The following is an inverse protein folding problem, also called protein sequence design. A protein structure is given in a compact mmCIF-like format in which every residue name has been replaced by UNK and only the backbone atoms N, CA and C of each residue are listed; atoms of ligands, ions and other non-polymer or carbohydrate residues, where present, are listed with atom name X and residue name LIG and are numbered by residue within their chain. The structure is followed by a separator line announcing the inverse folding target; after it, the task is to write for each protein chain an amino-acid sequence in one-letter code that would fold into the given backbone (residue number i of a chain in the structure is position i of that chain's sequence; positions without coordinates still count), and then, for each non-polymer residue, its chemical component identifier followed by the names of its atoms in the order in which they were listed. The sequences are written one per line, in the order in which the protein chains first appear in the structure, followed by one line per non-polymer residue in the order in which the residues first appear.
data_IF_762586171587
#
_entry.id   IF_762586171587
#
_cell.length_a   1.000
_cell.length_b   1.000
_cell.length_c   1.000
_cell.angle_alpha   90.00
_cell.angle_beta   90.00
_cell.angle_gamma   90.00
#
_symmetry.space_group_name_H-M   'P 1'
#
loop_
_entity.id
_entity.type
_entity.pdbx_description
1 polymer ?
#
# COMPACT_ATOMS: atom_id res chain seq x y z
N UNK A 1 69.99 -6.17 -43.07
CA UNK A 1 69.21 -4.58 -43.25
C UNK A 1 67.74 -5.05 -42.56
N UNK A 2 67.02 -5.40 -41.37
CA UNK A 2 66.16 -6.09 -41.14
C UNK A 2 65.01 -4.80 -40.52
N UNK A 3 64.31 -4.49 -41.00
CA UNK A 3 63.09 -3.75 -40.34
C UNK A 3 62.28 -4.47 -39.58
N UNK A 4 61.64 -3.82 -38.13
CA UNK A 4 61.23 -4.05 -36.95
C UNK A 4 59.58 -4.04 -37.80
N UNK A 5 59.19 -5.27 -37.53
CA UNK A 5 57.35 -4.75 -37.88
C UNK A 5 56.46 -4.10 -36.44
N UNK A 6 56.21 -3.02 -36.59
CA UNK A 6 55.28 -2.07 -35.83
C UNK A 6 54.13 -2.88 -35.44
N UNK A 7 53.26 -3.71 -34.19
CA UNK A 7 52.15 -4.12 -33.86
C UNK A 7 51.55 -3.01 -33.52
N UNK A 8 50.15 -2.23 -33.77
CA UNK A 8 49.70 -1.62 -33.55
C UNK A 8 48.58 -2.60 -32.85
N UNK A 9 47.95 -2.24 -31.74
CA UNK A 9 47.65 -2.89 -31.16
C UNK A 9 46.27 -2.36 -30.67
N UNK A 10 44.92 -1.93 -31.49
CA UNK A 10 43.66 -1.39 -31.73
C UNK A 10 42.96 -2.03 -30.16
N UNK A 11 43.22 -0.82 -29.49
CA UNK A 11 42.35 -0.96 -28.21
C UNK A 11 40.84 -0.72 -28.67
N UNK A 12 40.08 -1.69 -28.94
CA UNK A 12 38.47 -1.59 -29.27
C UNK A 12 37.94 -0.55 -28.03
N UNK A 13 37.66 0.60 -27.69
CA UNK A 13 37.01 1.21 -26.81
C UNK A 13 35.61 0.75 -27.19
N UNK A 14 35.36 -0.36 -26.49
CA UNK A 14 33.57 -1.14 -26.18
C UNK A 14 32.95 -0.20 -25.29
N UNK A 15 32.33 0.41 -26.18
CA UNK A 15 30.84 0.90 -25.02
C UNK A 15 30.21 0.34 -23.97
N UNK A 16 30.17 0.15 -22.73
CA UNK A 16 30.10 -0.78 -21.48
C UNK A 16 28.91 -0.66 -21.67
N UNK A 17 28.35 -1.24 -22.53
CA UNK A 17 26.72 -2.26 -22.47
C UNK A 17 26.70 -3.02 -21.65
N UNK A 18 26.31 -3.36 -20.18
CA UNK A 18 25.96 -4.19 -19.47
C UNK A 18 24.88 -5.17 -20.02
N UNK A 19 25.94 -5.72 -21.01
CA UNK A 19 24.74 -7.46 -21.23
C UNK A 19 24.38 -8.12 -20.38
N UNK A 20 23.09 -8.10 -20.06
CA UNK A 20 22.65 -8.81 -18.68
C UNK A 20 21.36 -8.30 -18.21
N UNK A 21 20.16 -8.49 -17.98
CA UNK A 21 19.07 -7.96 -17.05
C UNK A 21 19.56 -8.06 -15.52
N UNK A 22 19.68 -7.45 -14.84
CA UNK A 22 19.83 -7.71 -13.36
C UNK A 22 18.90 -8.47 -12.28
N UNK A 23 18.14 -9.51 -13.50
CA UNK A 23 17.67 -10.88 -12.90
C UNK A 23 18.02 -11.42 -13.89
N UNK A 24 18.58 -11.58 -14.91
CA UNK A 24 19.26 -12.51 -15.93
C UNK A 24 20.97 -13.05 -15.37
N UNK A 25 21.62 -12.23 -14.43
CA UNK A 25 23.15 -12.30 -13.97
C UNK A 25 22.68 -13.59 -12.94
N UNK A 26 23.89 -14.40 -12.96
CA UNK A 26 24.03 -15.75 -12.05
C UNK A 26 24.14 -15.13 -10.90
N UNK A 27 24.01 -14.10 -10.76
CA UNK A 27 24.78 -13.10 -9.35
C UNK A 27 23.48 -13.17 -8.02
N UNK A 28 23.80 -12.64 -6.89
CA UNK A 28 22.76 -12.74 -5.96
C UNK A 28 22.02 -12.06 -5.88
N UNK A 29 20.52 -12.14 -5.72
CA UNK A 29 19.19 -11.49 -5.65
C UNK A 29 19.21 -11.21 -3.81
N UNK A 30 18.96 -9.80 -3.71
CA UNK A 30 17.99 -8.94 -2.85
C UNK A 30 16.52 -9.91 -2.00
N UNK A 31 17.18 -10.50 -1.00
CA UNK A 31 15.68 -11.51 -0.61
C UNK A 31 14.61 -10.31 -0.04
N UNK A 32 13.64 -9.23 -0.62
CA UNK A 32 12.56 -8.30 0.18
C UNK A 32 11.75 -9.17 0.69
N UNK A 33 11.72 -10.42 1.08
CA UNK A 33 10.74 -11.37 2.30
C UNK A 33 11.23 -11.23 3.21
N UNK A 34 13.44 -11.43 3.88
CA UNK A 34 13.56 -11.28 4.79
C UNK A 34 13.45 -10.20 5.91
N UNK A 35 13.77 -11.35 7.31
CA UNK A 35 13.66 -10.26 8.46
C UNK A 35 14.65 -9.36 8.02
N UNK A 36 15.95 -9.13 8.08
CA UNK A 36 17.21 -7.97 7.83
C UNK A 36 16.27 -7.17 7.11
N UNK A 37 15.71 -7.62 5.63
CA UNK A 37 15.29 -5.84 4.87
C UNK A 37 14.42 -5.55 5.48
N UNK A 38 13.30 -5.91 5.77
CA UNK A 38 12.07 -5.48 6.68
C UNK A 38 12.48 -4.82 8.07
N UNK A 39 13.77 -5.36 8.84
CA UNK A 39 14.46 -4.49 9.82
C UNK A 39 14.69 -3.03 9.68
N UNK A 40 15.62 -2.90 8.38
CA UNK A 40 15.85 -1.49 8.12
C UNK A 40 16.44 -1.79 6.08
N UNK A 41 15.33 -1.40 5.56
CA UNK A 41 15.16 -1.20 4.17
C UNK A 41 15.82 0.55 3.97
N UNK A 42 15.87 1.02 4.64
CA UNK A 42 16.82 2.44 3.90
C UNK A 42 18.26 1.91 4.12
N UNK A 43 18.73 1.11 5.20
CA UNK A 43 19.99 0.79 4.95
C UNK A 43 20.47 -0.57 3.37
N UNK A 44 19.08 -1.08 3.52
CA UNK A 44 19.31 -1.61 1.80
C UNK A 44 19.40 -0.79 0.58
N UNK A 45 18.49 -0.23 0.68
CA UNK A 45 18.83 1.17 -0.54
C UNK A 45 19.54 1.66 -0.72
N UNK A 46 20.30 2.19 0.33
CA UNK A 46 21.66 2.94 0.55
C UNK A 46 22.86 1.83 0.27
N UNK A 47 23.04 0.60 0.59
CA UNK A 47 23.65 -0.13 0.11
C UNK A 47 23.49 -0.97 -1.74
N UNK A 48 22.24 -0.94 -1.64
CA UNK A 48 21.66 -1.67 -3.10
C UNK A 48 22.32 -0.25 -4.39
N UNK A 49 22.09 0.94 -4.05
CA UNK A 49 22.24 2.16 -5.13
C UNK A 49 23.88 2.08 -5.76
N UNK A 50 24.61 2.30 -4.75
CA UNK A 50 26.40 2.16 -5.64
C UNK A 50 26.83 0.87 -6.54
N UNK A 51 25.98 -0.21 -5.93
CA UNK A 51 26.10 -1.43 -6.91
C UNK A 51 25.28 -1.91 -8.00
N UNK A 52 24.16 -2.03 -7.84
CA UNK A 52 23.66 -1.62 -8.91
C UNK A 52 22.52 -0.38 -9.77
N UNK A 53 22.86 1.01 -9.48
CA UNK A 53 22.14 1.89 -9.83
C UNK A 53 20.34 2.02 -9.20
N UNK A 54 19.51 2.24 -10.17
CA UNK A 54 18.36 2.60 -10.09
C UNK A 54 17.41 1.20 -9.95
N UNK A 55 17.79 -0.11 -10.75
CA UNK A 55 17.55 -1.26 -11.04
C UNK A 55 18.50 -2.53 -10.67
N UNK A 56 17.74 -2.70 -9.41
CA UNK A 56 18.04 -4.09 -8.39
C UNK A 56 17.54 -5.51 -8.75
N UNK A 57 18.64 -6.66 -8.63
CA UNK A 57 17.92 -7.69 -8.71
C UNK A 57 17.41 -8.28 -7.53
N UNK A 58 16.24 -8.73 -7.15
CA UNK A 58 15.67 -9.07 -6.20
C UNK A 58 14.78 -10.30 -6.43
N UNK A 59 14.50 -11.24 -5.56
CA UNK A 59 13.36 -12.20 -4.82
C UNK A 59 12.31 -11.91 -4.66
N UNK A 60 11.13 -11.97 -4.54
CA UNK A 60 10.10 -11.29 -4.33
C UNK A 60 9.43 -12.52 -2.74
N UNK A 61 9.64 -13.54 -3.41
CA UNK A 61 9.88 -15.23 -2.21
C UNK A 61 10.78 -15.98 -2.78
N UNK A 62 11.19 -17.28 -2.19
CA UNK A 62 12.12 -18.04 -2.10
C UNK A 62 11.72 -18.21 -3.83
N UNK A 63 13.01 -18.30 -5.07
CA UNK A 63 12.59 -18.60 -6.51
C UNK A 63 12.18 -17.67 -6.97
N UNK A 64 11.29 -16.66 -6.94
CA UNK A 64 10.71 -15.77 -7.68
C UNK A 64 11.14 -14.71 -7.97
N UNK A 65 12.14 -14.42 -9.18
CA UNK A 65 12.91 -13.39 -9.46
C UNK A 65 12.36 -11.94 -9.61
N UNK A 66 12.71 -10.97 -9.79
CA UNK A 66 11.92 -9.45 -9.72
C UNK A 66 13.33 -8.51 -10.16
N UNK A 67 12.90 -7.32 -10.40
CA UNK A 67 13.46 -6.07 -10.53
C UNK A 67 12.68 -4.98 -9.92
N UNK A 68 13.73 -4.74 -8.79
CA UNK A 68 13.22 -3.84 -7.90
C UNK A 68 13.45 -2.48 -8.44
N UNK A 69 12.85 -1.35 -8.82
CA UNK A 69 13.16 0.12 -8.98
C UNK A 69 13.66 0.92 -7.87
N UNK A 70 14.91 1.26 -7.75
CA UNK A 70 14.60 2.48 -6.48
C UNK A 70 15.15 3.82 -6.76
N UNK A 71 15.72 4.34 -8.44
CA UNK A 71 15.35 5.25 -8.73
C UNK A 71 14.36 6.24 -8.75
N UNK A 72 14.20 7.14 -8.64
CA UNK A 72 12.70 8.40 -8.42
C UNK A 72 12.68 8.22 -10.17
N UNK A 73 13.65 8.49 -11.10
CA UNK A 73 13.06 9.19 -12.65
C UNK A 73 12.65 8.07 -13.49
N UNK A 74 13.51 7.17 -12.40
CA UNK A 74 13.33 5.64 -13.71
C UNK A 74 12.31 4.78 -13.59
N UNK A 75 11.79 5.12 -11.76
CA UNK A 75 10.40 4.80 -11.75
C UNK A 75 9.15 5.92 -12.42
N UNK A 76 9.18 6.59 -12.31
CA UNK A 76 8.33 7.77 -13.47
C UNK A 76 8.12 7.64 -14.82
N UNK A 77 9.49 7.44 -15.45
CA UNK A 77 9.54 6.41 -16.87
C UNK A 77 8.71 5.16 -16.97
N UNK A 78 8.60 4.40 -15.86
CA UNK A 78 8.16 3.02 -16.61
C UNK A 78 6.57 3.38 -15.67
N UNK A 79 6.38 3.95 -14.82
CA UNK A 79 4.61 4.13 -14.16
C UNK A 79 3.77 4.79 -15.29
N UNK A 80 4.80 5.54 -16.31
CA UNK A 80 3.67 6.20 -17.35
C UNK A 80 3.95 6.08 -18.88
N UNK A 81 4.47 4.46 -18.71
CA UNK A 81 4.75 3.69 -20.08
C UNK A 81 3.89 2.58 -19.73
N UNK A 82 2.37 2.69 -19.76
CA UNK A 82 1.97 1.27 -19.58
C UNK A 82 1.70 0.17 -20.79
N UNK A 83 2.28 1.08 -21.83
CA UNK A 83 2.24 0.24 -23.54
C UNK A 83 3.41 -0.82 -23.10
N UNK A 84 5.05 -0.49 -22.72
CA UNK A 84 5.78 -1.24 -22.52
C UNK A 84 5.99 -1.82 -21.13
N UNK A 85 5.28 -1.09 -19.71
CA UNK A 85 5.07 -2.17 -18.69
C UNK A 85 3.84 -1.91 -17.91
N UNK A 86 3.00 -2.68 -18.65
CA UNK A 86 1.70 -3.50 -18.70
C UNK A 86 1.14 -3.47 -17.53
N UNK A 87 0.70 -3.48 -15.99
CA UNK A 87 0.21 -4.22 -14.90
C UNK A 87 -0.37 -5.89 -14.92
N UNK A 88 -0.48 -6.41 -16.61
CA UNK A 88 -1.08 -7.45 -17.11
C UNK A 88 0.35 -8.60 -16.67
N UNK A 89 -0.33 -9.80 -15.65
CA UNK A 89 0.11 -10.73 -15.32
C UNK A 89 0.00 -12.26 -15.13
N UNK A 90 -0.76 -12.29 -17.09
CA UNK A 90 -1.62 -13.34 -17.50
C UNK A 90 -0.15 -14.28 -17.73
N UNK A 91 0.73 -13.94 -18.43
CA UNK A 91 2.12 -14.81 -18.84
C UNK A 91 2.73 -15.11 -17.33
N UNK A 92 3.41 -13.86 -16.91
CA UNK A 92 4.10 -14.39 -15.79
C UNK A 92 3.64 -15.30 -14.88
N UNK A 93 2.59 -15.69 -14.57
CA UNK A 93 1.67 -16.47 -13.77
C UNK A 93 1.60 -17.89 -13.75
N UNK A 94 2.22 -17.96 -14.90
CA UNK A 94 1.51 -19.17 -16.10
C UNK A 94 3.07 -19.86 -15.27
N UNK A 95 4.41 -19.19 -14.91
CA UNK A 95 5.64 -19.37 -14.93
C UNK A 95 6.16 -19.97 -13.10
N UNK A 96 5.21 -19.02 -12.63
CA UNK A 96 5.70 -19.79 -10.86
C UNK A 96 4.42 -21.14 -10.61
N UNK A 97 4.67 -21.64 -9.58
CA UNK A 97 4.50 -22.71 -8.69
C UNK A 97 2.92 -21.92 -8.69
N UNK A 98 2.04 -22.75 -7.93
CA UNK A 98 0.74 -22.64 -7.87
C UNK A 98 0.52 -22.12 -6.14
N UNK A 99 1.12 -22.84 -5.43
CA UNK A 99 1.43 -22.47 -4.28
C UNK A 99 2.96 -21.37 -3.98
N UNK A 100 2.94 -20.48 -4.97
CA UNK A 100 3.90 -19.44 -4.73
C UNK A 100 3.28 -18.33 -4.05
N UNK A 101 3.94 -17.85 -2.90
CA UNK A 101 3.07 -16.99 -1.56
C UNK A 101 2.71 -15.65 -2.16
N UNK A 102 3.32 -15.00 -3.27
CA UNK A 102 2.90 -13.85 -3.90
C UNK A 102 2.13 -13.84 -4.83
N UNK A 103 1.40 -14.97 -5.77
CA UNK A 103 1.03 -15.17 -6.51
C UNK A 103 -0.34 -14.70 -6.21
N UNK A 104 -1.19 -14.59 -5.46
CA UNK A 104 -2.61 -13.95 -4.58
C UNK A 104 -2.76 -12.57 -5.07
N UNK A 105 -1.63 -12.18 -4.42
CA UNK A 105 -1.40 -10.70 -4.51
C UNK A 105 -1.50 -10.01 -5.80
N UNK A 106 -0.08 -11.02 -6.86
CA UNK A 106 0.00 -10.81 -8.33
C UNK A 106 -0.42 -11.12 -9.25
N UNK A 107 -1.58 -12.25 -9.36
CA UNK A 107 -2.27 -13.42 -10.39
C UNK A 107 -2.87 -11.83 -10.84
N UNK A 108 -3.20 -12.27 -12.31
CA UNK A 108 -4.41 -11.73 -12.91
C UNK A 108 -5.63 -11.47 -12.58
N UNK A 109 -6.74 -10.79 -12.71
CA UNK A 109 -8.27 -10.05 -12.32
C UNK A 109 -8.70 -8.84 -13.34
N UNK A 110 -9.87 -9.41 -13.50
CA UNK A 110 -10.45 -8.49 -14.03
C UNK A 110 -11.02 -7.10 -13.28
N UNK A 111 -9.88 -6.71 -13.17
CA UNK A 111 -9.83 -5.20 -12.22
C UNK A 111 -8.89 -4.10 -12.87
N UNK A 112 -8.65 -3.23 -12.24
CA UNK A 112 -7.97 -1.96 -13.21
C UNK A 112 -6.45 -2.28 -12.24
N UNK A 113 -6.58 -2.57 -11.37
CA UNK A 113 -5.09 -3.05 -11.18
C UNK A 113 -3.86 -3.95 -10.90
N UNK A 114 -4.50 -4.58 -12.56
CA UNK A 114 -4.27 -6.31 -13.37
C UNK A 114 -4.15 -5.87 -15.12
N UNK A 115 -4.53 -5.14 -15.29
CA UNK A 115 -5.18 -4.38 -16.67
C UNK A 115 -4.31 -3.42 -17.04
N UNK A 116 -4.52 -2.87 -18.22
CA UNK A 116 -3.49 -2.05 -19.27
C UNK A 116 -5.09 -1.09 -19.95
N UNK A 117 -3.97 -0.08 -20.65
CA UNK A 117 -5.23 0.29 -21.72
C UNK A 117 -6.32 0.74 -21.52
N UNK A 118 -7.50 0.13 -22.73
CA UNK A 118 -9.34 0.13 -23.02
C UNK A 118 -9.67 -0.61 -21.46
N UNK A 119 -9.25 -1.85 -21.04
CA UNK A 119 -9.37 -2.83 -20.41
C UNK A 119 -9.13 -1.77 -19.02
N UNK A 120 -7.98 -1.30 -18.88
CA UNK A 120 -7.85 -0.77 -17.58
C UNK A 120 -8.50 0.32 -17.37
N UNK A 121 -8.93 1.50 -18.55
CA UNK A 121 -10.08 2.42 -18.38
C UNK A 121 -11.40 2.36 -18.25
N UNK A 122 -12.08 1.02 -18.70
CA UNK A 122 -12.92 0.58 -18.60
C UNK A 122 -13.22 0.21 -16.95
N UNK A 123 -12.06 -0.32 -15.99
CA UNK A 123 -12.09 -1.14 -14.85
C UNK A 123 -12.70 0.32 -13.76
N UNK A 124 -11.79 1.36 -14.48
CA UNK A 124 -10.71 2.95 -13.65
C UNK A 124 -12.01 3.90 -13.39
N UNK A 125 -12.55 4.08 -14.49
CA UNK A 125 -13.93 5.06 -14.38
C UNK A 125 -14.83 4.63 -13.74
N UNK A 126 -15.47 3.66 -13.49
CA UNK A 126 -16.71 3.32 -12.68
C UNK A 126 -15.89 3.66 -10.94
N UNK A 127 -15.09 2.77 -10.86
CA UNK A 127 -14.58 3.13 -9.62
C UNK A 127 -13.57 4.61 -9.17
N UNK A 128 -13.30 5.35 -9.89
CA UNK A 128 -12.78 6.87 -9.82
C UNK A 128 -14.84 6.94 -9.50
N UNK A 129 -15.48 7.25 -10.03
CA UNK A 129 -16.73 8.06 -10.29
C UNK A 129 -17.03 7.79 -9.22
N UNK A 130 -17.42 6.76 -8.29
CA UNK A 130 -18.15 6.02 -7.08
C UNK A 130 -17.16 6.42 -6.00
N UNK A 131 -15.95 7.15 -6.07
CA UNK A 131 -15.14 7.72 -4.44
C UNK A 131 -15.22 8.86 -4.65
N UNK A 132 -15.20 9.67 -6.29
CA UNK A 132 -15.31 10.92 -5.94
C UNK A 132 -16.46 11.69 -5.66
N UNK A 133 -17.79 10.61 -5.34
CA UNK A 133 -18.95 11.16 -5.05
C UNK A 133 -18.90 11.09 -3.13
N UNK A 134 -17.92 10.53 -2.63
CA UNK A 134 -18.01 10.40 -1.32
C UNK A 134 -17.63 11.67 -0.64
N UNK A 135 -18.37 12.28 0.71
CA UNK A 135 -18.87 13.25 0.68
C UNK A 135 -17.81 12.93 1.89
N UNK A 136 -16.74 13.71 1.74
CA UNK A 136 -15.77 13.88 3.10
C UNK A 136 -16.34 14.49 4.17
N UNK A 137 -17.10 15.84 4.48
CA UNK A 137 -18.00 15.59 5.50
C UNK A 137 -18.60 14.62 6.11
N UNK A 138 -19.24 14.13 6.10
CA UNK A 138 -19.95 12.52 6.18
C UNK A 138 -19.33 11.84 6.62
N UNK A 139 -17.93 11.47 5.65
CA UNK A 139 -16.76 10.32 6.07
C UNK A 139 -16.28 10.69 7.54
N UNK A 140 -15.67 12.20 7.70
CA UNK A 140 -15.18 12.95 8.81
C UNK A 140 -16.07 12.29 10.17
N UNK A 141 -17.73 12.80 10.07
CA UNK A 141 -18.25 12.19 11.19
C UNK A 141 -18.22 10.52 11.10
N UNK A 142 -18.28 9.58 10.27
CA UNK A 142 -18.31 8.11 10.39
C UNK A 142 -16.87 7.80 10.60
N UNK A 143 -15.54 8.75 10.87
CA UNK A 143 -14.58 7.74 11.41
C UNK A 143 -14.78 8.39 12.52
N UNK A 144 -14.86 9.36 13.28
CA UNK A 144 -15.07 10.12 14.54
C UNK A 144 -16.29 8.73 15.32
N UNK A 145 -17.31 8.66 14.09
CA UNK A 145 -18.60 7.21 15.36
C UNK A 145 -17.84 5.87 15.56
N UNK A 146 -16.91 5.77 14.36
CA UNK A 146 -16.03 4.73 14.20
C UNK A 146 -14.83 4.61 15.75
N UNK A 147 -14.19 5.44 15.48
CA UNK A 147 -12.87 6.17 16.65
C UNK A 147 -13.31 5.84 18.02
N UNK A 148 -14.04 6.89 18.56
CA UNK A 148 -14.44 7.20 19.83
C UNK A 148 -15.02 5.98 20.77
N UNK A 149 -16.07 4.98 20.01
CA UNK A 149 -16.55 3.30 20.88
C UNK A 149 -15.19 2.35 20.86
N UNK A 150 -14.26 2.56 19.87
CA UNK A 150 -12.78 1.84 19.90
C UNK A 150 -12.14 2.44 20.82
N UNK A 151 -11.93 3.44 20.57
CA UNK A 151 -10.91 3.95 22.12
C UNK A 151 -11.33 3.46 23.52
N UNK A 152 -12.78 3.93 23.77
CA UNK A 152 -13.65 3.45 24.88
C UNK A 152 -13.62 1.97 25.44
N UNK A 153 -13.19 1.04 24.15
CA UNK A 153 -12.69 -0.27 24.95
C UNK A 153 -11.04 -0.41 25.39
N UNK A 154 -10.48 0.51 25.44
CA UNK A 154 -9.12 0.38 26.73
C UNK A 154 -8.88 1.72 26.92
N UNK A 155 -9.60 3.00 26.80
CA UNK A 155 -9.30 4.48 27.51
C UNK A 155 -9.06 3.95 29.30
N UNK A 156 -9.19 2.75 29.85
CA UNK A 156 -9.30 2.67 31.46
C UNK A 156 -8.48 1.84 31.70
N UNK A 157 -7.47 1.16 30.70
CA UNK A 157 -6.92 -0.05 31.09
C UNK A 157 -5.37 0.44 30.63
N UNK A 158 -4.82 1.44 30.61
CA UNK A 158 -3.89 2.81 30.90
C UNK A 158 -2.92 1.82 30.30
N UNK A 159 -3.28 0.81 29.00
CA UNK A 159 -2.39 0.36 28.12
C UNK A 159 -2.84 -0.58 26.82
N UNK A 160 -2.69 -0.26 25.31
CA UNK A 160 -3.47 -0.53 24.36
C UNK A 160 -2.09 -1.20 23.00
N UNK A 161 -2.15 -2.29 22.41
CA UNK A 161 -1.56 -2.47 21.02
C UNK A 161 -2.28 -1.85 20.08
N UNK A 162 -1.82 -0.35 19.14
CA UNK A 162 -3.08 0.04 18.64
C UNK A 162 -3.01 0.02 17.12
N UNK A 163 -2.31 -1.53 17.08
CA UNK A 163 -2.74 -2.25 15.54
C UNK A 163 -3.84 -3.26 15.71
N UNK A 164 -4.12 -3.83 17.01
CA UNK A 164 -4.95 -4.29 17.14
C UNK A 164 -6.28 -4.37 17.73
N UNK A 165 -6.09 -3.07 18.41
CA UNK A 165 -6.97 -3.07 19.75
C UNK A 165 -7.47 -0.97 18.77
N UNK A 166 -7.09 -1.02 17.56
CA UNK A 166 -7.92 0.86 16.97
C UNK A 166 -7.25 0.79 15.45
N UNK A 167 -6.59 0.40 15.16
CA UNK A 167 -5.96 1.24 13.71
C UNK A 167 -6.71 -0.69 12.64
N UNK A 168 -6.44 -1.70 13.07
CA UNK A 168 -6.72 -2.16 12.26
C UNK A 168 -8.55 -2.40 12.52
N UNK A 169 -8.71 -2.36 13.45
CA UNK A 169 -10.57 -2.01 13.36
C UNK A 169 -11.31 -1.24 13.04
N UNK A 170 -10.34 -0.37 13.04
CA UNK A 170 -11.40 1.90 12.32
C UNK A 170 -10.82 1.03 10.88
N UNK A 171 -10.10 0.59 10.32
CA UNK A 171 -10.18 1.07 9.25
C UNK A 171 -10.76 -0.40 8.33
N UNK A 172 -10.70 -0.90 9.27
CA UNK A 172 -11.75 -2.32 8.68
C UNK A 172 -13.36 -1.88 8.81
N UNK A 173 -13.76 -0.75 9.73
CA UNK A 173 -15.11 -0.51 9.90
C UNK A 173 -15.37 0.38 8.71
N UNK A 174 -14.39 1.37 8.51
CA UNK A 174 -14.45 2.65 7.74
C UNK A 174 -14.83 2.26 6.65
N UNK A 175 -13.96 1.23 5.84
CA UNK A 175 -14.13 0.71 4.75
C UNK A 175 -15.46 -0.09 4.45
N UNK A 176 -16.18 -1.10 5.29
CA UNK A 176 -17.37 -1.72 5.19
C UNK A 176 -17.95 -0.45 5.35
N UNK A 177 -18.01 0.38 6.05
CA UNK A 177 -18.92 1.64 5.59
C UNK A 177 -19.20 2.48 4.56
N UNK A 178 -17.51 2.27 4.02
CA UNK A 178 -17.58 3.25 2.05
C UNK A 178 -18.38 2.11 1.42
N UNK A 179 -18.38 0.60 1.81
CA UNK A 179 -19.12 0.00 0.60
C UNK A 179 -20.12 -0.50 1.29
N UNK A 180 -20.59 -0.13 2.43
CA UNK A 180 -22.09 -0.02 2.85
C UNK A 180 -22.45 -1.72 3.08
N UNK A 181 -21.00 -2.58 3.50
CA UNK A 181 -20.74 -3.76 4.01
C UNK A 181 -21.43 -4.54 5.20
N UNK A 182 -22.32 -4.93 5.63
CA UNK A 182 -22.86 -5.72 6.65
C UNK A 182 -22.05 -6.09 7.35
N UNK A 183 -22.16 -5.74 8.71
CA UNK A 183 -21.24 -6.51 9.87
C UNK A 183 -20.62 -8.46 9.12
N UNK A 184 -22.14 -9.00 8.99
CA UNK A 184 -21.32 -10.47 8.90
C UNK A 184 -21.01 -10.60 7.68
N UNK A 185 -21.19 -10.27 6.56
CA UNK A 185 -20.29 -9.98 5.48
C UNK A 185 -19.11 -9.69 5.42
N UNK A 186 -18.71 -8.55 6.28
CA UNK A 186 -17.56 -7.99 6.12
C UNK A 186 -16.80 -8.95 7.50
N UNK A 187 -17.28 -9.63 8.70
CA UNK A 187 -16.56 -10.81 9.40
C UNK A 187 -16.47 -11.62 8.44
N UNK A 188 -16.70 -12.40 7.25
CA UNK A 188 -16.61 -13.81 6.82
C UNK A 188 -15.19 -12.82 5.68
N UNK A 189 -15.47 -11.73 5.11
CA UNK A 189 -14.61 -11.24 4.21
C UNK A 189 -12.83 -11.00 5.21
N UNK A 190 -13.28 -10.73 6.42
CA UNK A 190 -11.75 -10.35 7.09
C UNK A 190 -11.14 -12.19 8.02
N UNK A 191 -12.30 -12.88 7.81
CA UNK A 191 -12.00 -14.35 7.89
C UNK A 191 -11.09 -14.74 6.75
N UNK A 192 -11.69 -14.38 5.66
CA UNK A 192 -10.75 -15.09 4.21
C UNK A 192 -9.70 -14.31 4.03
N UNK A 193 -9.68 -12.71 4.65
CA UNK A 193 -8.13 -12.35 4.14
C UNK A 193 -7.02 -12.63 5.24
N UNK A 194 -7.58 -12.48 6.62
CA UNK A 194 -6.57 -13.28 7.35
C UNK A 194 -5.72 -14.56 6.98
N UNK A 195 -7.08 -15.44 6.76
CA UNK A 195 -5.89 -17.38 5.89
C UNK A 195 -5.59 -16.85 5.02
N UNK A 196 -6.07 -16.15 4.23
CA UNK A 196 -4.56 -15.82 2.81
C UNK A 196 -3.38 -15.57 3.05
N UNK A 197 -3.45 -14.14 4.37
CA UNK A 197 -2.35 -13.79 4.58
C UNK A 197 -1.37 -14.28 5.51
N UNK A 198 -2.34 -15.30 6.31
CA UNK A 198 -1.26 -16.62 7.46
C UNK A 198 -0.56 -17.63 6.44
N UNK A 199 -1.03 -18.36 5.21
CA UNK A 199 -0.93 -19.08 4.62
C UNK A 199 -1.38 -20.07 4.94
N UNK A 200 -1.97 -20.31 5.99
CA UNK A 200 -3.01 -21.30 6.42
C UNK A 200 -4.13 -21.71 5.34
N UNK A 201 -4.89 -23.05 5.12
CA UNK A 201 -5.48 -22.44 3.88
C UNK A 201 -6.05 -21.73 2.94
N UNK A 202 -5.42 -20.97 2.53
CA UNK A 202 -5.15 -19.59 1.83
C UNK A 202 -6.15 -20.08 0.74
N UNK A 203 -5.82 -20.74 -0.11
CA UNK A 203 -7.47 -21.47 -1.24
C UNK A 203 -8.62 -21.04 -0.48
N UNK A 204 -9.19 -21.80 0.61
CA UNK A 204 -10.70 -21.60 1.20
C UNK A 204 -10.29 -20.14 1.77
N UNK A 205 -9.79 -19.37 2.05
CA UNK A 205 -9.79 -18.15 2.41
C UNK A 205 -10.27 -17.41 1.31
N UNK A 206 -9.33 -17.22 0.26
CA UNK A 206 -9.50 -16.97 -1.16
C UNK A 206 -11.03 -17.08 -1.57
N UNK A 207 -11.45 -18.41 -1.38
CA UNK A 207 -12.90 -18.55 -1.73
C UNK A 207 -13.80 -17.88 -1.06
N UNK A 208 -13.77 -18.17 0.42
CA UNK A 208 -14.81 -17.42 1.54
C UNK A 208 -14.79 -15.80 1.35
N UNK A 209 -13.61 -15.30 1.03
CA UNK A 209 -13.28 -13.88 0.48
C UNK A 209 -14.19 -13.08 -0.60
N UNK A 210 -14.07 -14.06 -1.63
CA UNK A 210 -14.68 -14.05 -2.93
C UNK A 210 -16.40 -14.20 -2.58
N UNK A 211 -16.70 -15.22 -2.54
CA UNK A 211 -18.10 -15.52 -1.70
C UNK A 211 -18.86 -14.72 -0.64
N UNK A 212 -18.06 -14.03 -0.03
CA UNK A 212 -18.53 -12.57 0.95
C UNK A 212 -18.67 -11.62 -0.07
N UNK A 213 -17.82 -11.26 -0.74
CA UNK A 213 -17.60 -10.25 -1.86
C UNK A 213 -19.07 -10.03 -2.86
N UNK A 214 -19.34 -11.49 -3.52
CA UNK A 214 -20.32 -11.91 -4.24
C UNK A 214 -21.73 -11.35 -3.74
N UNK A 215 -21.92 -11.93 -2.63
CA UNK A 215 -22.92 -11.85 -1.30
C UNK A 215 -23.02 -10.34 -1.45
N UNK A 216 -22.58 -9.49 -1.23
CA UNK A 216 -22.56 -7.72 -0.96
C UNK A 216 -22.49 -7.49 -2.41
N UNK A 217 -22.66 -7.72 -3.83
CA UNK A 217 -22.49 -7.74 -4.71
C UNK A 217 -24.26 -7.83 -4.84
N UNK A 218 -24.80 -9.07 -4.84
CA UNK A 218 -26.40 -9.12 -4.62
C UNK A 218 -26.96 -8.92 -3.96
N UNK A 219 -26.60 -8.24 -2.36
CA UNK A 219 -27.03 -7.88 -1.59
C UNK A 219 -27.83 -6.06 -1.87
N UNK A 220 -26.43 -5.55 -2.36
CA UNK A 220 -26.66 -4.19 -3.78
C UNK A 220 -27.21 -4.11 -4.29
N UNK A 221 -27.65 -5.02 -5.10
CA UNK A 221 -28.50 -5.16 -6.72
C UNK A 221 -29.92 -4.79 -5.82
N UNK A 222 -30.26 -6.02 -4.82
CA UNK A 222 -31.35 -6.11 -4.13
C UNK A 222 -32.09 -4.72 -3.54
N UNK A 223 -31.09 -4.39 -2.60
CA UNK A 223 -31.12 -3.15 -1.58
C UNK A 223 -29.49 -2.28 -2.07
N UNK A 224 -30.13 -0.92 -2.95
CA UNK A 224 -29.21 -0.14 -3.19
C UNK A 224 -28.95 0.78 -1.59
N UNK A 225 -27.82 1.57 -1.84
CA UNK A 225 -27.71 2.35 -0.74
C UNK A 225 -26.56 3.48 -1.05
N UNK A 226 -26.06 4.46 -0.58
CA UNK A 226 -25.58 5.67 -0.29
C UNK A 226 -24.04 5.24 -0.08
N UNK A 227 -23.67 4.05 -1.15
CA UNK A 227 -22.09 3.29 -1.25
C UNK A 227 -21.78 3.22 -1.69
N UNK A 228 -20.42 2.90 -2.45
CA UNK A 228 -19.60 2.41 -2.96
C UNK A 228 -19.97 1.62 -4.33
N UNK A 229 -20.41 0.53 -3.32
CA UNK A 229 -21.15 -0.88 -4.34
C UNK A 229 -21.91 -0.23 -4.87
N UNK A 230 -22.73 0.30 -4.60
CA UNK A 230 -24.70 0.52 -4.94
C UNK A 230 -23.69 1.89 -6.23
N UNK A 231 -22.95 2.99 -6.35
CA UNK A 231 -22.64 3.33 -7.27
C UNK A 231 -22.00 2.83 -8.95
N UNK A 232 -20.83 1.87 -8.13
CA UNK A 232 -20.40 1.54 -9.55
C UNK A 232 -21.60 0.20 -10.24
N UNK A 233 -22.63 -0.37 -9.41
CA UNK A 233 -23.70 -1.06 -9.99
C UNK A 233 -24.26 -0.07 -10.77
N UNK A 234 -24.47 1.00 -10.68
CA UNK A 234 -25.48 2.08 -11.22
C UNK A 234 -24.28 2.74 -12.46
N UNK A 235 -23.21 2.61 -12.06
CA UNK A 235 -22.50 3.53 -13.20
C UNK A 235 -22.62 2.83 -14.75
N UNK A 236 -22.85 3.55 -15.83
CA UNK A 236 -22.97 2.82 -17.51
C UNK A 236 -21.89 2.05 -17.68
N UNK A 237 -20.67 1.90 -17.05
CA UNK A 237 -20.26 0.49 -17.77
C UNK A 237 -20.68 -0.21 -17.05
N UNK A 238 -21.00 -1.41 -18.21
CA UNK A 238 -22.05 -2.57 -17.51
C UNK A 238 -20.47 -3.83 -17.56
N UNK A 239 -20.66 -4.01 -16.04
CA UNK A 239 -19.93 -5.36 -15.35
C UNK A 239 -20.70 -6.73 -15.43
N UNK A 240 -19.99 -7.47 -16.32
CA UNK A 240 -20.33 -8.74 -15.56
C UNK A 240 -20.66 -8.83 -14.06
N UNK A 241 -21.21 -10.65 -13.66
CA UNK A 241 -21.02 -10.81 -12.05
C UNK A 241 -19.63 -10.90 -11.82
N UNK A 242 -18.89 -11.66 -12.42
CA UNK A 242 -17.33 -11.64 -12.16
C UNK A 242 -16.38 -10.49 -11.55
N UNK A 243 -16.78 -9.70 -12.94
CA UNK A 243 -16.00 -8.52 -12.95
C UNK A 243 -16.60 -7.71 -11.39
N UNK A 244 -17.64 -7.40 -11.22
CA UNK A 244 -18.21 -6.76 -10.38
C UNK A 244 -17.28 -7.20 -8.73
N UNK A 245 -17.96 -8.50 -8.90
CA UNK A 245 -17.33 -9.00 -7.70
C UNK A 245 -15.90 -8.49 -7.56
N UNK A 246 -14.78 -8.83 -8.52
CA UNK A 246 -13.75 -8.31 -8.65
C UNK A 246 -13.43 -6.89 -8.06
N UNK A 247 -14.16 -5.98 -8.85
CA UNK A 247 -13.82 -4.37 -8.39
C UNK A 247 -13.96 -4.25 -6.99
N UNK A 248 -15.37 -4.87 -5.99
CA UNK A 248 -15.41 -4.67 -4.76
C UNK A 248 -13.87 -5.41 -4.17
N UNK A 249 -13.82 -6.70 -4.58
CA UNK A 249 -12.43 -7.20 -3.64
C UNK A 249 -11.20 -6.70 -3.59
N UNK A 250 -11.80 -5.78 -4.92
CA UNK A 250 -10.16 -4.83 -4.86
C UNK A 250 -10.04 -3.97 -3.68
N UNK A 251 -11.34 -3.12 -3.94
CA UNK A 251 -11.71 -2.18 -3.11
C UNK A 251 -11.15 -2.60 -1.62
N UNK A 252 -11.83 -3.59 -1.32
CA UNK A 252 -12.12 -4.05 -0.21
C UNK A 252 -10.42 -4.54 0.51
N UNK A 253 -9.47 -4.88 -0.13
CA UNK A 253 -8.36 -5.98 -0.05
C UNK A 253 -7.37 -4.75 -0.32
N UNK A 254 -7.38 -3.36 -1.03
CA UNK A 254 -6.86 -2.88 -1.18
C UNK A 254 -6.95 -1.30 -0.18
N UNK A 255 -7.91 -1.76 0.54
CA UNK A 255 -8.38 -0.55 1.56
C UNK A 255 -8.24 -0.61 2.59
N UNK A 256 -7.63 -1.65 3.54
CA UNK A 256 -7.70 -2.02 4.70
C UNK A 256 -6.30 -1.51 5.44
N UNK A 257 -5.09 -3.07 4.65
CA UNK A 257 -3.98 -3.15 5.49
C UNK A 257 -2.74 -1.52 5.06
N UNK A 258 -3.33 -1.10 3.97
CA UNK A 258 -2.55 0.19 3.83
C UNK A 258 -3.38 1.36 4.67
N UNK A 259 -4.63 1.26 4.87
CA UNK A 259 -5.04 2.67 5.48
C UNK A 259 -3.98 2.45 7.31
N UNK A 260 -4.36 0.99 7.50
CA UNK A 260 -4.07 0.24 8.80
C UNK A 260 -2.41 1.14 9.37
N UNK A 261 -1.41 0.69 7.81
CA UNK A 261 -0.42 0.75 8.18
C UNK A 261 0.27 2.31 8.15
N UNK A 262 -0.54 3.05 7.52
CA UNK A 262 -0.69 4.67 7.10
C UNK A 262 -0.73 5.23 8.51
N UNK A 263 -1.69 4.58 9.36
CA UNK A 263 -2.11 5.11 10.58
C UNK A 263 -0.83 4.54 11.98
N UNK A 264 -0.37 3.69 12.02
CA UNK A 264 0.26 3.11 12.79
C UNK A 264 1.55 3.64 12.54
N UNK A 265 2.34 3.74 11.09
CA UNK A 265 3.60 4.32 10.93
C UNK A 265 3.39 5.78 11.12
N UNK A 266 2.50 6.73 11.56
CA UNK A 266 2.14 7.72 11.35
C UNK A 266 2.41 8.13 13.02
N UNK A 267 1.71 7.53 13.80
CA UNK A 267 1.88 7.18 15.32
C UNK A 267 2.84 6.67 15.91
N UNK A 268 4.02 6.09 15.08
CA UNK A 268 5.15 5.42 15.34
C UNK A 268 6.14 6.29 15.24
N UNK A 269 5.95 7.31 14.29
CA UNK A 269 6.65 9.25 14.19
C UNK A 269 6.69 9.73 15.01
N UNK A 270 5.35 10.00 15.31
CA UNK A 270 4.73 10.85 16.29
C UNK A 270 5.11 10.36 17.60
N UNK A 271 5.17 9.66 18.03
CA UNK A 271 5.86 9.26 19.42
C UNK A 271 7.30 8.89 19.60
N UNK A 272 8.27 8.66 18.49
CA UNK A 272 9.42 8.91 18.73
C UNK A 272 10.58 9.78 18.29
N UNK A 273 9.45 10.50 17.71
CA UNK A 273 10.28 11.87 16.99
C UNK A 273 10.03 13.20 18.05
N UNK A 274 10.67 13.93 18.81
CA UNK A 274 10.54 14.91 19.22
C UNK A 274 9.98 16.23 18.63
N UNK A 275 9.85 16.43 17.46
CA UNK A 275 9.56 17.53 16.77
C UNK A 275 7.93 17.40 16.60
N UNK A 276 7.24 16.13 17.17
CA UNK A 276 5.98 16.38 16.91
C UNK A 276 5.25 16.07 18.46
N UNK A 277 6.88 15.77 19.79
CA UNK A 277 6.38 15.73 21.30
C UNK A 277 5.90 17.02 21.65
N UNK A 278 5.99 18.28 21.18
CA UNK A 278 5.77 19.80 21.80
C UNK A 278 4.46 20.07 21.70
N UNK A 279 4.27 20.23 23.20
CA UNK A 279 2.45 20.95 23.29
C UNK A 279 2.20 22.20 22.45
N UNK A 280 1.22 22.74 22.42
CA UNK A 280 0.17 23.94 21.66
C UNK A 280 1.25 24.52 21.80
N UNK A 281 2.47 25.17 22.54
CA UNK A 281 2.93 26.56 23.10
C UNK A 281 4.66 26.13 22.07
N UNK A 282 5.00 25.33 21.75
CA UNK A 282 6.41 25.24 21.36
C UNK A 282 6.49 25.10 19.70
N UNK A 283 5.73 24.69 18.82
CA UNK A 283 5.41 25.06 17.52
C UNK A 283 5.89 23.53 16.90
N UNK A 284 4.97 22.90 17.46
CA UNK A 284 4.96 21.38 16.90
C UNK A 284 4.95 20.88 15.78
N UNK A 285 5.42 19.88 15.24
CA UNK A 285 4.74 19.51 13.78
C UNK A 285 3.16 18.91 14.02
N UNK A 286 2.56 19.26 13.14
CA UNK A 286 1.14 18.33 12.71
C UNK A 286 1.22 17.27 12.48
N UNK A 287 0.08 16.46 12.62
CA UNK A 287 -0.52 15.20 12.45
C UNK A 287 -0.40 15.21 10.70
N UNK A 288 -1.14 15.97 10.16
CA UNK A 288 -0.66 16.14 8.93
C UNK A 288 1.16 16.25 8.03
N UNK A 289 1.77 17.07 8.65
CA UNK A 289 3.24 17.19 8.34
C UNK A 289 4.07 15.72 8.81
N UNK A 290 3.76 14.79 9.98
CA UNK A 290 3.80 13.25 9.97
C UNK A 290 3.49 12.60 9.18
N UNK A 291 1.97 12.44 8.60
CA UNK A 291 1.78 11.60 7.01
C UNK A 291 2.62 11.89 6.19
N UNK A 292 2.71 13.55 5.52
CA UNK A 292 3.37 13.83 4.84
C UNK A 292 4.80 13.10 5.04
N UNK A 293 5.60 13.61 6.39
CA UNK A 293 6.77 12.51 6.24
C UNK A 293 7.28 11.13 6.05
N UNK A 294 6.12 10.55 6.84
CA UNK A 294 6.04 8.35 6.66
C UNK A 294 5.26 8.31 4.93
N UNK A 295 4.75 9.18 4.21
CA UNK A 295 4.44 8.87 2.66
C UNK A 295 5.58 8.92 1.97
N UNK A 296 6.88 9.99 2.51
CA UNK A 296 8.00 9.70 1.78
C UNK A 296 8.85 8.66 2.60
N UNK A 297 9.05 8.51 3.67
CA UNK A 297 9.89 7.59 4.26
C UNK A 297 9.60 6.12 4.54
N UNK A 298 8.55 6.07 4.98
CA UNK A 298 8.05 4.42 5.45
C UNK A 298 6.57 4.82 4.60
N UNK A 299 6.29 4.69 3.78
CA UNK A 299 5.14 4.86 3.32
C UNK A 299 4.17 3.12 3.33
N UNK A 300 3.32 3.14 3.28
CA UNK A 300 2.13 1.41 3.34
C UNK A 300 2.73 1.05 2.77
N UNK A 301 2.56 0.37 1.57
CA UNK A 301 3.25 0.13 0.65
C UNK A 301 4.60 0.52 0.10
N UNK A 302 5.61 -0.12 1.04
CA UNK A 302 6.91 0.35 0.26
C UNK A 302 7.43 -0.13 -1.06
N UNK A 303 7.19 -1.14 -1.32
CA UNK A 303 7.67 -1.63 -2.69
C UNK A 303 6.10 -2.27 -3.06
N UNK A 304 5.47 -2.21 -4.30
CA UNK A 304 4.59 -2.12 -5.46
C UNK A 304 4.04 -1.60 -6.19
N UNK A 305 3.25 -1.62 -7.20
CA UNK A 305 2.87 -0.97 -8.55
C UNK A 305 3.68 -1.90 -9.23
N UNK A 306 3.82 -3.46 -9.62
CA UNK A 306 4.36 -4.20 -10.50
C UNK A 306 3.61 -4.55 -11.59
N UNK A 307 4.58 -4.14 -12.92
CA UNK A 307 4.71 -4.23 -13.86
C UNK A 307 5.26 -5.24 -14.36
N UNK A 308 4.59 -5.52 -15.74
CA UNK A 308 5.29 -6.99 -16.96
C UNK A 308 5.85 -6.67 -18.38
N UNK A 309 6.73 -6.19 -18.30
CA UNK A 309 7.53 -5.58 -19.64
C UNK A 309 7.21 -6.32 -20.47
N UNK A 310 5.95 -6.42 -22.07
CA UNK A 310 5.78 -7.42 -22.89
C UNK A 310 6.64 -7.90 -23.77
N UNK A 311 7.93 -7.27 -23.86
CA UNK A 311 9.17 -7.49 -24.42
C UNK A 311 10.74 -7.21 -22.80
N UNK A 312 11.36 -7.55 -23.76
CA UNK A 312 13.06 -7.24 -23.02
C UNK A 312 13.15 -5.64 -23.66
N UNK A 313 13.00 -4.99 -22.88
CA UNK A 313 13.30 -3.46 -22.51
C UNK A 313 14.95 -3.08 -22.10
N UNK A 314 15.32 -2.20 -22.33
CA UNK A 314 16.59 -1.80 -21.86
C UNK A 314 16.34 -0.22 -21.22
N UNK A 315 16.64 -0.25 -20.18
CA UNK A 315 16.34 1.02 -18.90
C UNK A 315 17.51 1.22 -18.22
N UNK A 316 17.82 2.34 -18.26
CA UNK A 316 19.08 2.76 -17.27
C UNK A 316 20.24 2.08 -18.08
N UNK A 317 20.59 1.25 -18.98
CA UNK A 317 21.63 0.16 -19.41
C UNK A 317 21.68 -0.90 -19.27
N UNK A 318 20.24 -1.23 -18.50
CA UNK A 318 19.96 -2.82 -17.85
C UNK A 318 18.64 -3.37 -18.82
N UNK A 319 18.97 -4.53 -19.29
CA UNK A 319 17.82 -5.08 -19.41
C UNK A 319 17.00 -6.09 -18.49
N UNK A 320 15.80 -5.39 -18.74
CA UNK A 320 14.61 -6.26 -18.32
C UNK A 320 13.99 -7.22 -19.33
N UNK A 321 13.55 -8.64 -18.05
CA UNK A 321 13.75 -9.59 -18.96
C UNK A 321 11.99 -9.39 -19.63
N UNK A 322 11.33 -10.10 -20.95
CA UNK A 322 9.99 -9.89 -20.73
C UNK A 322 8.85 -10.85 -19.52
N UNK A 323 8.37 -10.36 -19.49
CA UNK A 323 6.79 -10.69 -18.44
C UNK A 323 7.42 -10.92 -16.70
N UNK A 324 8.66 -10.87 -16.77
CA UNK A 324 9.03 -10.42 -15.46
C UNK A 324 8.71 -9.63 -14.31
N UNK A 325 8.15 -9.76 -13.33
CA UNK A 325 7.88 -8.51 -12.46
C UNK A 325 8.73 -7.20 -12.07
N UNK A 326 8.74 -6.08 -12.28
CA UNK A 326 9.12 -4.87 -12.53
C UNK A 326 8.43 -4.34 -11.03
N UNK A 327 9.03 -4.06 -10.14
CA UNK A 327 8.33 -3.49 -8.83
C UNK A 327 8.62 -1.76 -8.58
N UNK A 328 8.14 -1.32 -8.56
CA UNK A 328 8.55 -0.30 -7.61
C UNK A 328 8.56 -0.03 -6.45
N UNK A 329 9.85 0.37 -5.70
CA UNK A 329 9.74 0.79 -4.28
C UNK A 329 9.82 2.16 -4.32
N UNK A 330 8.67 2.57 -3.80
CA UNK A 330 8.28 4.03 -2.99
C UNK A 330 9.08 4.35 -2.19
N UNK A 331 9.34 3.44 -1.03
CA UNK A 331 10.26 3.89 -0.09
C UNK A 331 11.71 4.37 -1.00
N UNK A 332 12.17 3.45 -1.83
CA UNK A 332 13.17 3.62 -2.18
C UNK A 332 13.67 4.88 -3.18
N UNK A 333 12.88 5.19 -3.69
CA UNK A 333 12.78 6.08 -4.81
C UNK A 333 12.48 7.44 -4.28
N UNK A 334 11.42 7.49 -3.49
CA UNK A 334 11.31 8.85 -2.16
C UNK A 334 12.49 8.91 -1.80
N UNK A 335 13.21 8.07 -1.49
CA UNK A 335 14.41 8.56 -0.98
C UNK A 335 16.22 8.45 -1.50
N UNK A 336 15.54 8.91 -3.01
CA UNK A 336 16.73 8.91 -3.81
C UNK A 336 17.60 9.88 -3.70
N UNK A 337 18.64 9.85 -3.47
CA UNK A 337 19.10 11.42 -3.02
C UNK A 337 19.58 12.35 -4.76
N UNK A 338 19.26 11.76 -5.45
CA UNK A 338 18.94 12.67 -6.67
C UNK A 338 17.68 13.40 -6.51
N UNK A 339 16.79 13.34 -5.96
CA UNK A 339 15.56 14.63 -5.42
C UNK A 339 15.38 14.47 -3.98
N UNK A 340 16.02 13.42 -3.31
CA UNK A 340 15.78 13.86 -1.45
C UNK A 340 16.25 15.70 -0.63
N UNK A 341 15.42 16.01 -0.82
CA UNK A 341 16.36 17.08 0.38
C UNK A 341 16.45 17.20 1.84
N UNK A 342 16.08 15.98 2.98
CA UNK A 342 15.31 15.29 3.93
C UNK A 342 14.31 16.27 4.56
N UNK A 343 13.83 17.36 3.77
CA UNK A 343 12.92 18.28 4.19
C UNK A 343 11.50 17.42 3.15
N UNK A 344 10.83 17.12 4.37
CA UNK A 344 9.25 16.80 3.93
C UNK A 344 7.95 17.36 4.08
N UNK A 345 7.93 18.73 4.81
CA UNK A 345 6.64 19.37 5.20
C UNK A 345 6.64 20.29 3.94
N UNK A 346 5.10 20.46 3.85
CA UNK A 346 4.70 20.99 2.08
C UNK A 346 4.87 20.13 1.15
N UNK A 347 6.15 18.95 1.19
CA UNK A 347 6.62 18.53 -0.02
C UNK A 347 5.84 17.39 -0.54
N UNK A 348 4.98 17.37 -1.46
CA UNK A 348 3.96 16.06 -1.57
C UNK A 348 4.57 15.11 -2.89
N UNK A 349 6.27 15.55 -3.71
CA UNK A 349 6.22 14.97 -4.87
C UNK A 349 6.60 13.20 -4.38
N UNK A 350 5.97 12.85 -3.82
CA UNK A 350 6.50 10.95 -3.25
C UNK A 350 5.60 10.27 -4.19
N UNK A 351 6.13 8.88 -4.23
CA UNK A 351 5.11 7.75 -5.21
C UNK A 351 4.33 6.94 -4.04
N UNK A 352 4.27 7.13 -3.11
CA UNK A 352 3.41 6.61 -2.14
C UNK A 352 1.84 6.39 -2.56
N UNK A 353 1.50 7.25 -3.79
CA UNK A 353 0.04 6.60 -4.15
C UNK A 353 0.21 6.55 -5.51
N UNK A 354 1.53 6.10 -6.13
CA UNK A 354 1.64 6.31 -7.37
C UNK A 354 1.50 6.79 -7.73
N UNK A 355 1.96 6.97 -9.37
CA UNK A 355 1.36 8.28 -10.44
C UNK A 355 1.05 6.95 -11.91
N UNK A 356 1.10 7.92 -12.84
CA UNK A 356 0.31 7.91 -14.04
C UNK A 356 -1.13 6.94 -13.96
N UNK A 357 -1.67 6.09 -14.99
CA UNK A 357 -2.74 5.46 -14.90
C UNK A 357 -3.04 4.65 -13.74
N UNK A 358 -2.20 4.10 -12.94
CA UNK A 358 -2.81 3.28 -11.78
C UNK A 358 -2.30 4.02 -10.77
N UNK A 359 -2.21 5.55 -10.59
CA UNK A 359 -2.07 6.29 -9.10
C UNK A 359 -3.33 6.26 -8.40
N UNK A 360 -3.17 6.32 -7.19
CA UNK A 360 -4.28 5.66 -6.36
C UNK A 360 -5.69 6.41 -6.22
N UNK A 361 -7.14 6.06 -6.81
CA UNK A 361 -8.31 6.80 -6.70
C UNK A 361 -8.75 7.41 -5.68
N UNK A 362 -8.16 7.12 -4.16
CA UNK A 362 -8.52 6.87 -2.89
C UNK A 362 -7.96 8.23 -2.12
N UNK A 363 -6.48 8.27 -2.85
CA UNK A 363 -5.94 9.52 -1.72
C UNK A 363 -5.97 10.35 -1.44
N UNK A 364 -7.26 11.03 -1.36
CA UNK A 364 -7.84 12.19 -0.85
C UNK A 364 -8.61 11.63 0.55
N UNK A 365 -9.41 10.68 0.74
CA UNK A 365 -10.09 10.08 1.71
C UNK A 365 -9.38 9.18 2.02
N UNK A 366 -8.62 8.29 1.52
CA UNK A 366 -7.72 7.70 2.67
C UNK A 366 -6.47 8.37 3.41
N UNK A 367 -6.27 9.58 3.19
CA UNK A 367 -5.18 10.46 3.73
C UNK A 367 -6.32 11.22 4.65
N UNK A 368 -7.60 11.82 4.87
CA UNK A 368 -8.06 12.46 5.53
C UNK A 368 -8.75 11.38 6.62
N UNK A 369 -8.79 10.42 6.53
CA UNK A 369 -9.23 8.70 7.74
C UNK A 369 -8.04 8.92 8.56
N UNK A 370 -7.04 8.69 7.63
CA UNK A 370 -6.14 8.95 8.48
C UNK A 370 -5.48 10.01 9.69
N UNK A 371 -5.72 10.96 9.46
CA UNK A 371 -5.58 11.97 9.57
C UNK A 371 -6.86 12.52 10.76
N UNK A 372 -7.98 11.89 10.52
CA UNK A 372 -8.95 11.55 11.56
C UNK A 372 -9.24 10.89 13.09
N UNK A 373 -8.57 10.04 12.20
CA UNK A 373 -7.97 8.83 13.13
C UNK A 373 -7.04 8.98 13.88
N UNK A 374 -6.30 9.50 13.65
CA UNK A 374 -4.95 10.06 14.81
C UNK A 374 -4.91 11.00 15.62
N UNK A 375 -5.69 12.03 14.80
CA UNK A 375 -6.41 13.05 15.92
C UNK A 375 -7.36 12.73 16.96
N UNK A 376 -8.23 12.03 16.68
CA UNK A 376 -9.13 11.19 17.56
C UNK A 376 -8.29 10.85 18.99
N UNK A 377 -7.62 10.69 18.20
CA UNK A 377 -6.52 8.92 19.41
C UNK A 377 -5.87 9.80 20.15
N UNK A 378 -5.03 11.00 19.55
CA UNK A 378 -4.30 11.88 20.38
C UNK A 378 -4.60 12.72 21.04
N UNK A 379 -5.68 13.30 20.85
CA UNK A 379 -7.16 13.76 21.54
C UNK A 379 -7.85 13.48 22.72
N UNK A 380 -7.76 12.31 22.80
CA UNK A 380 -8.46 11.16 24.02
C UNK A 380 -7.15 10.83 24.47
N UNK A 381 -6.15 10.43 24.36
CA UNK A 381 -4.96 10.00 25.24
C UNK A 381 -3.70 10.87 24.72
N UNK A 382 -3.54 12.51 25.48
CA UNK A 382 -2.63 13.17 24.62
C UNK A 382 -1.36 12.58 25.38
N UNK A 383 -1.47 11.62 26.28
CA UNK A 383 -0.12 11.78 27.35
C UNK A 383 0.68 10.48 26.83
N UNK A 384 0.16 9.68 25.59
CA UNK A 384 0.71 8.79 25.05
C UNK A 384 1.56 8.56 24.74
N UNK A 385 2.75 7.19 24.98
CA UNK A 385 3.84 6.71 24.99
C UNK A 385 4.04 5.41 24.27
N UNK A 386 5.17 4.81 24.01
CA UNK A 386 5.22 3.59 23.09
C UNK A 386 5.82 2.86 24.92
N UNK A 387 5.21 1.92 24.99
CA UNK A 387 5.48 1.13 26.07
C UNK A 387 6.80 0.32 25.96
N UNK A 388 7.37 -0.04 24.70
CA UNK A 388 8.73 -0.53 25.06
C UNK A 388 9.87 0.76 23.81
N UNK A 389 10.91 0.21 24.10
CA UNK A 389 12.22 1.15 23.30
C UNK A 389 12.08 1.01 22.05
N UNK A 390 11.91 2.26 21.31
CA UNK A 390 11.68 2.10 19.96
C UNK A 390 12.52 1.25 18.74
N UNK A 391 13.30 0.51 19.40
CA UNK A 391 14.06 -0.53 19.00
C UNK A 391 13.96 -1.52 18.86
N UNK A 392 12.97 -1.84 20.04
CA UNK A 392 12.76 -3.75 20.42
C UNK A 392 10.89 -3.59 19.49
N UNK A 393 10.45 -2.34 18.56
CA UNK A 393 9.35 -2.74 17.89
C UNK A 393 9.89 -3.65 16.23
N UNK A 394 9.36 -4.49 16.53
CA UNK A 394 9.87 -5.32 14.90
C UNK A 394 8.69 -5.14 13.97
N UNK A 395 9.54 -5.51 12.83
CA UNK A 395 8.48 -5.08 11.41
C UNK A 395 8.37 -6.50 11.07
N UNK A 396 7.21 -6.60 10.12
CA UNK A 396 6.52 -7.80 10.14
C UNK A 396 7.42 -7.97 8.22
N UNK A 397 8.09 -9.22 8.01
CA UNK A 397 8.82 -9.70 6.98
C UNK A 397 7.71 -9.63 5.98
N UNK A 398 7.84 -9.22 4.55
CA UNK A 398 7.19 -9.37 3.39
C UNK A 398 7.67 -8.32 2.02
N UNK A 399 7.52 -8.51 0.67
CA UNK A 399 7.92 -8.12 0.18
C UNK A 399 7.27 -6.44 -0.48
N UNK A 400 6.34 -6.13 0.27
CA UNK A 400 5.25 -5.37 -0.49
C UNK A 400 5.17 -4.04 0.67
N UNK A 401 4.90 -4.25 1.56
CA UNK A 401 4.20 -3.64 3.13
C UNK A 401 5.44 -2.87 3.84
N UNK A 402 5.45 -1.97 4.69
CA UNK A 402 5.58 -1.71 5.70
C UNK A 402 4.86 -1.64 7.36
N UNK A 403 4.89 -2.70 7.67
CA UNK A 403 4.23 -3.13 8.75
C UNK A 403 4.82 -3.35 10.05
N UNK A 404 4.03 -3.11 11.22
CA UNK A 404 5.01 -3.46 12.38
C UNK A 404 4.05 -4.44 13.20
N UNK A 405 4.68 -5.46 13.51
CA UNK A 405 3.77 -6.64 15.03
C UNK A 405 3.28 -6.30 15.38
N UNK A 406 3.79 -4.95 15.91
CA UNK A 406 2.70 -4.48 17.38
C UNK A 406 3.04 -3.03 17.27
N UNK A 407 2.18 -2.73 18.02
CA UNK A 407 2.44 -0.97 18.50
C UNK A 407 2.18 -0.62 20.04
N UNK A 408 2.90 -1.52 21.16
CA UNK A 408 2.27 -1.34 22.27
C UNK A 408 2.48 0.33 22.73
N UNK A 409 1.52 0.63 23.58
CA UNK A 409 1.38 1.61 24.10
C UNK A 409 1.27 1.96 25.23
N UNK A 410 1.63 3.02 26.10
CA UNK A 410 1.10 3.39 27.91
C UNK A 410 0.36 5.02 27.95
N UNK A 411 -0.83 4.98 28.74
CA UNK A 411 -0.94 6.25 29.45
C UNK A 411 -1.69 6.17 30.02
N UNK A 412 -2.05 7.03 30.42
CA UNK A 412 -3.06 7.81 32.01
C UNK A 412 -4.26 7.56 31.60
N UNK A 413 -4.64 6.19 32.72
CA UNK A 413 -6.08 5.90 32.54
C UNK A 413 -6.84 6.65 32.22
N UNK A 414 -8.14 6.85 31.46
CA UNK A 414 -9.03 7.97 30.98
C UNK A 414 -10.77 7.22 31.37
N UNK A 415 -11.88 8.42 31.38
CA UNK A 415 -13.30 7.88 31.31
C UNK A 415 -13.35 7.41 29.99
N UNK A 416 -14.43 7.10 30.02
CA UNK A 416 -14.88 6.75 28.65
C UNK A 416 -15.36 8.28 27.55
N UNK A 417 -15.17 8.50 26.75
CA UNK A 417 -15.75 9.44 25.69
C UNK A 417 -17.32 9.44 25.57
N UNK A 418 -17.51 10.68 25.67
CA UNK A 418 -19.25 10.01 24.95
C UNK A 418 -19.48 10.37 23.64
N UNK A 419 -20.44 9.13 23.48
CA UNK A 419 -20.54 8.46 22.21
C UNK A 419 -22.03 9.49 21.80
N UNK A 420 -21.79 10.45 20.77
CA UNK A 420 -22.81 11.05 20.48
C UNK A 420 -24.03 10.32 19.53
N UNK A 421 -24.96 9.17 19.88
CA UNK A 421 -25.58 9.02 18.99
C UNK A 421 -26.44 9.98 18.18
N UNK A 422 -26.73 10.37 17.09
CA UNK A 422 -28.23 10.98 16.51
C UNK A 422 -29.10 10.47 16.82
N UNK A 423 -29.86 10.75 17.47
CA UNK A 423 -31.02 10.95 17.10
C UNK A 423 -31.83 10.76 16.32
N UNK A 424 -32.29 9.87 15.45
CA UNK A 424 -32.82 10.26 13.56
C UNK A 424 -34.12 11.31 14.11
N UNK A 425 -33.75 12.52 13.33
CA UNK A 425 -34.69 13.78 13.39
C UNK A 425 -36.31 13.36 13.24
N UNK A 426 -36.87 13.56 14.58
CA UNK A 426 -38.05 12.92 14.39
C UNK A 426 -39.49 13.58 13.37
N UNK A 427 -39.94 12.61 12.35
CA UNK A 427 -41.03 12.98 11.19
C UNK A 427 -41.94 13.97 12.34
N UNK A 428 -41.94 14.82 12.59
CA UNK A 428 -43.16 15.88 12.46
C UNK A 428 -43.93 15.72 11.97
N UNK A 429 -45.25 14.50 12.12
CA UNK A 429 -46.12 14.25 12.02
C UNK A 429 -47.09 15.55 11.90
N UNK A 430 -47.50 16.61 11.16
CA UNK A 430 -48.78 16.85 11.15
C UNK A 430 -49.66 17.04 9.71
#
# INVERSE_FOLDING_TARGET
LTHPQSSSSSSSSGCPVRHGSPVGADGPRVALYSDDFAADPHHAYREMRPRYGSLVPIELSPGVPATLVIGYHTALRILNDPDHFPADSRTWQKTVPSDCPVLPLLEWRPAAIRNSGLEHARYRQATVAAIDEIDQFAMHNTVEQIAVPLINTFCGDGTADLIAQYAFPLAFAVINAMLGCPAEIGQRAAMGLAAMFEGVEAEKGNAMFNDAMADLVALKRSQPGDDIVTRILQHPVDFDDTEMVQQVLMLYGAGIEPQQNLIINTLRLMLTDQRFAGGILGGSLSTRDALDEVLFTDPPLSNYCVTFPRQPMLIDGVWLPAHQPVVISMAGCNNDPAISTGKYTDNRAHLAWSVGPHACPARSVAYMIAQDAIDQLLDALPEMRLAVPADELTWRPGPFHRSLTALPVLFPESPPLPVFSRQPEGSSAS
#
